data_IF_803876414984
#
_entry.id   IF_803876414984
#
_cell.length_a   1.000
_cell.length_b   1.000
_cell.length_c   1.000
_cell.angle_alpha   90.00
_cell.angle_beta   90.00
_cell.angle_gamma   90.00
#
_symmetry.space_group_name_H-M   'P 1'
#
loop_
_entity.id
_entity.type
_entity.pdbx_description
1 polymer ?
#
# COMPACT_ATOMS: atom_id res chain seq x y z
N UNK A 1 -6.21 3.60 -5.33
CA UNK A 1 -7.11 2.80 -4.96
C UNK A 1 -7.33 2.18 -3.79
N UNK A 2 -8.68 2.17 -3.41
CA UNK A 2 -9.07 1.60 -2.08
C UNK A 2 -9.73 0.47 -1.95
N UNK A 3 -9.58 -0.19 -0.80
CA UNK A 3 -9.81 -1.71 -0.38
C UNK A 3 -10.93 -1.60 1.00
N UNK A 4 -11.33 -2.89 0.86
CA UNK A 4 -12.04 -2.97 2.13
C UNK A 4 -11.12 -3.87 2.78
N UNK A 5 -11.11 -4.10 4.66
CA UNK A 5 -10.58 -4.37 5.34
C UNK A 5 -10.17 -5.80 4.84
N UNK A 6 -11.35 -6.42 4.18
CA UNK A 6 -11.29 -7.70 4.11
C UNK A 6 -10.33 -8.25 3.32
N UNK A 7 -10.86 -7.47 2.24
CA UNK A 7 -9.84 -7.75 0.68
C UNK A 7 -8.23 -7.51 1.02
N UNK A 8 -7.92 -6.46 1.68
CA UNK A 8 -6.87 -6.13 1.89
C UNK A 8 -6.06 -7.30 2.87
N UNK A 9 -7.05 -7.23 3.87
CA UNK A 9 -6.28 -9.10 4.69
C UNK A 9 -5.80 -9.82 4.34
N UNK A 10 -7.16 -10.07 3.09
CA UNK A 10 -6.70 -11.33 2.15
C UNK A 10 -5.42 -11.16 1.37
N UNK A 11 -5.18 -9.86 0.60
CA UNK A 11 -4.14 -9.73 0.00
C UNK A 11 -2.54 -9.86 0.79
N UNK A 12 -2.50 -9.37 2.06
CA UNK A 12 -1.80 -9.36 3.04
C UNK A 12 -1.29 -10.71 3.00
N UNK A 13 -2.41 -11.77 3.38
CA UNK A 13 -2.32 -13.50 4.12
C UNK A 13 -1.18 -13.99 2.78
N UNK A 14 -1.21 -13.70 1.68
CA UNK A 14 -0.42 -13.54 0.70
C UNK A 14 1.61 -13.39 0.62
N UNK A 15 1.44 -12.55 1.12
CA UNK A 15 2.80 -12.35 1.38
C UNK A 15 3.61 -12.59 2.92
N UNK A 16 5.12 -12.77 2.34
CA UNK A 16 5.84 -12.90 3.69
C UNK A 16 5.47 -11.58 4.59
N UNK A 17 5.16 -12.05 6.35
CA UNK A 17 4.75 -11.31 7.21
C UNK A 17 6.50 -10.43 7.46
N UNK A 18 7.37 -10.99 7.19
CA UNK A 18 8.66 -9.77 7.51
C UNK A 18 9.18 -8.81 6.63
N UNK A 19 7.86 -8.72 5.55
CA UNK A 19 8.14 -7.50 4.36
C UNK A 19 6.64 -6.40 4.82
N UNK A 20 6.27 -6.74 6.06
CA UNK A 20 4.99 -5.61 6.24
C UNK A 20 5.35 -5.40 7.53
N UNK A 21 4.90 -3.67 7.35
CA UNK A 21 5.03 -2.84 8.56
C UNK A 21 3.79 -2.47 8.49
N UNK A 22 2.94 -2.95 10.08
CA UNK A 22 1.90 -1.59 10.79
C UNK A 22 2.11 -0.89 11.35
N UNK A 23 1.11 0.43 11.20
CA UNK A 23 1.36 1.51 12.25
C UNK A 23 -0.26 1.98 12.23
N UNK A 24 -0.49 2.50 13.41
CA UNK A 24 -1.66 2.98 13.65
C UNK A 24 -2.69 3.76 12.67
N UNK A 25 -3.52 3.08 11.61
CA UNK A 25 -3.76 3.83 9.89
C UNK A 25 -3.21 3.84 9.28
N UNK A 26 -1.77 2.73 9.15
CA UNK A 26 -0.93 2.77 7.78
C UNK A 26 -0.25 1.26 8.15
N UNK A 27 -0.51 0.84 6.54
CA UNK A 27 -0.19 -0.53 6.11
C UNK A 27 1.07 -0.40 5.24
N UNK A 28 2.41 -0.82 5.63
CA UNK A 28 3.29 -0.97 4.38
C UNK A 28 4.24 -1.83 4.27
N UNK A 29 3.33 -2.19 2.56
CA UNK A 29 4.36 -3.71 2.09
C UNK A 29 5.86 -3.16 1.51
N UNK A 30 7.22 -3.32 1.97
CA UNK A 30 8.22 -3.52 1.57
C UNK A 30 8.45 -4.09 0.58
N UNK A 31 8.45 -3.85 -1.03
CA UNK A 31 8.84 -4.73 -2.01
C UNK A 31 10.39 -4.48 -2.85
N UNK A 32 10.84 -4.52 -3.12
CA UNK A 32 12.06 -4.70 -3.83
C UNK A 32 12.27 -3.87 -4.39
N UNK A 33 11.09 -2.71 -5.99
CA UNK A 33 11.47 -2.04 -6.16
C UNK A 33 11.13 -0.73 -5.58
N UNK A 34 9.52 -0.86 -5.16
CA UNK A 34 9.31 0.28 -4.00
C UNK A 34 7.91 -0.17 -3.06
N UNK A 35 7.99 0.53 -1.68
CA UNK A 35 7.17 0.33 -1.01
C UNK A 35 5.40 0.56 -1.27
N UNK A 36 4.92 -0.06 -0.91
CA UNK A 36 3.05 0.02 -1.42
C UNK A 36 2.28 0.30 0.15
N UNK A 37 1.80 1.52 0.08
CA UNK A 37 1.14 1.63 1.29
C UNK A 37 -0.04 1.77 1.15
N UNK A 38 -1.14 1.60 2.47
CA UNK A 38 -2.69 1.93 2.17
C UNK A 38 -2.37 2.73 3.78
N UNK A 39 -3.67 3.55 3.40
CA UNK A 39 -4.07 4.37 4.72
C UNK A 39 -5.21 4.42 4.94
N UNK A 40 -5.78 4.12 6.44
CA UNK A 40 -7.41 3.88 7.07
C UNK A 40 -8.15 5.33 6.67
N UNK A 41 -8.80 5.12 5.65
CA UNK A 41 -9.85 6.44 5.19
C UNK A 41 -11.29 5.90 5.38
N UNK A 42 -12.07 6.19 6.72
CA UNK A 42 -13.16 5.77 7.33
C UNK A 42 -13.39 4.33 7.41
N UNK A 43 -13.74 3.46 6.78
CA UNK A 43 -13.49 2.02 6.60
C UNK A 43 -13.07 1.31 5.45
N UNK A 44 -12.19 1.90 4.91
CA UNK A 44 -11.56 1.68 3.39
C UNK A 44 -9.88 1.44 3.93
N UNK A 45 -9.36 0.93 2.97
CA UNK A 45 -7.87 1.34 3.11
C UNK A 45 -7.22 1.70 1.57
N UNK A 46 -7.08 3.32 1.73
CA UNK A 46 -6.77 3.94 0.54
C UNK A 46 -5.11 3.54 0.12
N UNK A 47 -4.80 3.40 -1.14
CA UNK A 47 -3.47 3.91 -1.67
C UNK A 47 -3.47 4.79 -2.58
N UNK A 48 -2.00 5.76 -2.57
CA UNK A 48 -1.99 6.60 -3.51
C UNK A 48 -0.60 6.19 -4.11
N UNK A 49 -0.59 4.95 -4.74
CA UNK A 49 0.61 4.62 -5.71
C UNK A 49 0.33 4.67 -6.47
N UNK A 50 -0.73 5.43 -7.56
CA UNK A 50 -1.08 5.95 -8.84
C UNK A 50 -0.58 7.32 -8.98
N UNK A 51 -0.90 8.03 -8.11
CA UNK A 51 -0.80 9.35 -8.14
C UNK A 51 1.25 9.09 -8.12
N UNK A 52 1.69 8.42 -7.34
CA UNK A 52 3.12 8.20 -6.89
C UNK A 52 4.01 7.77 -8.33
N UNK A 53 3.40 6.50 -8.93
CA UNK A 53 3.53 6.12 -10.11
C UNK A 53 4.06 7.12 -11.09
N UNK A 54 2.88 8.25 -11.36
CA UNK A 54 2.67 9.16 -11.96
C UNK A 54 4.14 10.60 -12.09
N UNK A 55 3.81 10.54 -10.71
CA UNK A 55 5.04 11.60 -10.19
C UNK A 55 6.53 10.71 -10.37
N UNK A 56 6.66 9.72 -9.96
CA UNK A 56 8.42 9.07 -10.48
C UNK A 56 8.42 9.42 -12.08
N UNK A 57 7.35 8.86 -12.83
CA UNK A 57 7.23 8.97 -14.66
C UNK A 57 8.23 10.13 -15.13
N UNK A 58 7.04 11.16 -14.41
CA UNK A 58 7.51 12.39 -14.90
C UNK A 58 8.55 13.34 -14.38
N UNK A 59 9.30 12.76 -13.24
CA UNK A 59 10.68 13.15 -12.66
C UNK A 59 12.09 12.38 -13.54
N UNK A 60 11.61 11.19 -14.23
CA UNK A 60 12.95 10.24 -14.89
C UNK A 60 12.90 11.17 -16.48
N UNK A 61 12.01 12.29 -16.64
CA UNK A 61 12.26 12.72 -18.12
C UNK A 61 13.17 14.41 -17.23
#
# INVERSE_FOLDING_TARGET
>A
MCLTAEALALFLNLLDPQIITTESGRITVHASERNAVWELSGEKWCTNAPQQDRLARLQAN
#
